data_IF_933151319077
#
_entry.id   IF_933151319077
#
_cell.length_a   1.000
_cell.length_b   1.000
_cell.length_c   1.000
_cell.angle_alpha   90.00
_cell.angle_beta   90.00
_cell.angle_gamma   90.00
#
_symmetry.space_group_name_H-M   'P 1'
#
loop_
_entity.id
_entity.type
_entity.pdbx_description
1 polymer ?
#
# COMPACT_ATOMS: atom_id res chain seq x y z
N UNK A 1 -11.48 -15.81 11.69
CA UNK A 1 -10.18 -14.65 10.90
C UNK A 1 -10.03 -13.09 11.15
N UNK A 2 -8.93 -12.34 11.60
CA UNK A 2 -8.97 -11.00 11.74
C UNK A 2 -9.36 -10.67 10.50
N UNK A 3 -10.85 -10.53 10.23
CA UNK A 3 -11.37 -8.92 8.52
C UNK A 3 -10.78 -7.90 8.98
N UNK A 4 -9.85 -7.73 9.35
CA UNK A 4 -10.12 -6.31 10.07
C UNK A 4 -7.99 -5.79 9.00
N UNK A 5 -7.32 -6.90 9.49
CA UNK A 5 -6.23 -6.78 8.99
C UNK A 5 -6.17 -6.76 7.43
N UNK A 6 -6.47 -7.42 6.92
CA UNK A 6 -5.86 -8.07 5.21
C UNK A 6 -7.25 -6.39 4.89
N UNK A 7 -8.42 -5.88 5.51
CA UNK A 7 -9.14 -4.36 4.90
C UNK A 7 -7.93 -3.34 5.23
N UNK A 8 -7.41 -3.22 6.39
CA UNK A 8 -6.47 -2.19 7.10
C UNK A 8 -5.33 -1.78 5.96
N UNK A 9 -4.76 -3.43 5.49
CA UNK A 9 -3.80 -3.64 4.59
C UNK A 9 -4.09 -3.14 3.26
N UNK A 10 -5.40 -3.60 2.50
CA UNK A 10 -5.61 -3.32 0.88
C UNK A 10 -5.52 -1.95 1.03
N UNK A 11 -6.40 -0.84 2.16
CA UNK A 11 -6.32 0.43 2.78
C UNK A 11 -5.07 1.14 2.33
N UNK A 12 -4.41 1.26 2.72
CA UNK A 12 -3.08 1.31 3.15
C UNK A 12 -2.37 1.27 1.54
N UNK A 13 -2.43 0.34 1.11
CA UNK A 13 -1.82 0.10 -0.16
C UNK A 13 -2.60 1.07 -1.16
N UNK A 14 -3.85 0.89 -1.27
CA UNK A 14 -4.02 2.13 -2.14
C UNK A 14 -3.75 3.52 -1.85
N UNK A 15 -3.88 3.89 -0.30
CA UNK A 15 -3.36 5.37 0.01
C UNK A 15 -2.24 5.50 -0.93
N UNK A 16 -1.67 4.45 -0.05
CA UNK A 16 0.47 4.71 -1.06
C UNK A 16 0.22 5.04 -1.87
N UNK A 17 -0.49 4.20 -2.46
CA UNK A 17 -0.53 4.12 -4.24
C UNK A 17 -0.50 5.41 -4.37
N UNK A 18 -1.74 6.25 -4.57
CA UNK A 18 -2.55 7.37 -4.51
C UNK A 18 -1.56 8.43 -4.10
N UNK A 19 -0.97 8.58 -3.13
CA UNK A 19 -0.40 9.95 -1.98
C UNK A 19 1.08 9.82 -2.96
N UNK A 20 2.02 8.53 -3.14
CA UNK A 20 3.12 8.41 -3.97
C UNK A 20 3.16 9.00 -5.27
N UNK A 21 1.59 8.98 -6.14
CA UNK A 21 1.82 9.54 -7.63
C UNK A 21 1.51 11.16 -7.91
N UNK A 22 0.77 11.23 -6.41
CA UNK A 22 -0.05 12.54 -6.70
C UNK A 22 1.63 13.75 -6.09
N UNK A 23 1.91 12.85 -5.46
CA UNK A 23 3.44 13.78 -4.99
C UNK A 23 4.54 13.62 -4.82
N UNK A 24 4.87 12.04 -5.71
CA UNK A 24 6.02 11.76 -5.66
C UNK A 24 6.52 11.03 -4.42
N UNK A 25 7.65 10.00 -4.89
CA UNK A 25 8.30 9.07 -3.72
C UNK A 25 9.10 10.01 -2.25
N UNK A 26 9.52 11.47 -2.35
CA UNK A 26 10.36 11.79 -1.76
C UNK A 26 8.73 12.65 -0.39
N UNK A 27 7.70 13.22 -1.32
CA UNK A 27 7.31 14.51 -0.58
C UNK A 27 5.80 13.53 -0.02
N UNK A 28 5.58 12.34 -0.02
CA UNK A 28 4.55 11.57 0.22
C UNK A 28 4.48 11.20 1.67
N UNK A 29 3.87 12.05 2.67
CA UNK A 29 4.59 11.50 4.31
C UNK A 29 3.34 10.28 4.32
N UNK A 30 4.47 9.47 5.09
CA UNK A 30 4.02 8.20 6.09
C UNK A 30 2.16 8.39 6.77
N UNK A 31 2.39 9.92 7.16
CA UNK A 31 1.36 10.14 7.89
C UNK A 31 0.39 10.64 6.88
N UNK A 32 0.18 10.69 6.19
CA UNK A 32 -0.98 11.03 5.42
C UNK A 32 -1.84 10.05 4.77
N UNK A 33 -0.25 9.17 3.98
CA UNK A 33 -0.62 7.41 3.71
C UNK A 33 -2.20 6.95 4.89
N UNK A 34 -1.82 7.37 6.65
CA UNK A 34 -2.05 6.40 7.32
C UNK A 34 -3.11 7.31 7.41
N UNK A 35 -3.68 8.02 7.48
CA UNK A 35 -4.65 9.31 7.54
C UNK A 35 -5.47 9.15 6.04
N UNK A 36 -5.14 8.98 5.30
CA UNK A 36 -6.19 8.96 4.45
C UNK A 36 -6.93 7.44 3.98
N UNK A 37 -5.98 6.26 5.01
CA UNK A 37 -6.29 4.64 4.65
C UNK A 37 -7.27 4.83 6.09
N UNK A 38 -7.63 6.08 6.73
CA UNK A 38 -8.37 5.91 7.85
C UNK A 38 -7.48 5.20 9.02
N UNK A 39 -6.29 5.54 9.43
CA UNK A 39 -5.71 4.79 10.43
C UNK A 39 -5.26 5.60 11.45
N UNK A 40 -4.75 5.49 12.88
CA UNK A 40 -4.49 6.49 13.77
C UNK A 40 -3.23 6.50 13.58
N UNK A 41 -2.20 6.06 13.25
CA UNK A 41 -0.74 5.91 13.05
C UNK A 41 0.21 5.69 11.94
N UNK A 42 1.37 5.55 12.16
CA UNK A 42 2.32 4.81 11.11
C UNK A 42 2.32 3.50 11.60
N UNK A 43 2.21 3.18 12.59
CA UNK A 43 2.23 1.56 13.06
C UNK A 43 2.05 0.73 12.01
N UNK A 44 0.94 0.98 11.35
CA UNK A 44 -0.07 0.38 10.19
C UNK A 44 0.31 -0.11 9.56
N UNK A 45 1.46 0.84 8.83
CA UNK A 45 2.43 0.56 8.04
C UNK A 45 3.64 -0.53 8.20
N UNK A 46 4.01 0.01 9.35
CA UNK A 46 4.74 -0.83 10.17
C UNK A 46 4.70 -2.78 9.58
N UNK A 47 3.35 -2.55 10.86
CA UNK A 47 3.04 -4.16 10.94
C UNK A 47 2.47 -4.80 9.30
N UNK A 48 2.10 -3.94 8.72
CA UNK A 48 1.57 -4.57 7.19
C UNK A 48 2.52 -4.80 6.05
N UNK A 49 3.45 -4.10 6.04
CA UNK A 49 4.19 -3.73 5.16
C UNK A 49 5.78 -3.86 5.44
N UNK A 50 5.99 -3.89 6.96
CA UNK A 50 7.33 -3.96 7.52
C UNK A 50 7.89 -2.23 7.60
N UNK A 51 8.16 -1.12 6.31
CA UNK A 51 8.60 -0.36 6.50
C UNK A 51 7.38 0.72 5.22
N UNK A 52 8.10 1.83 5.06
CA UNK A 52 7.41 2.71 4.04
C UNK A 52 7.96 2.04 2.63
N UNK A 53 9.35 1.79 2.55
CA UNK A 53 9.51 1.36 1.23
C UNK A 53 8.66 0.12 0.84
N UNK A 54 8.82 -1.38 2.15
CA UNK A 54 7.96 -2.14 1.63
C UNK A 54 6.36 -2.01 1.56
N UNK A 55 6.00 -1.28 1.86
CA UNK A 55 4.74 -0.51 0.77
C UNK A 55 5.14 0.23 -0.35
N UNK A 56 6.15 0.78 -0.46
CA UNK A 56 6.55 0.88 -1.85
C UNK A 56 6.28 -0.53 -3.05
N UNK A 57 6.87 -1.24 -2.73
CA UNK A 57 7.66 -2.24 -2.89
C UNK A 57 6.12 -2.92 -3.43
N UNK A 58 5.46 -3.32 -2.50
CA UNK A 58 4.10 -3.77 -2.84
C UNK A 58 3.35 -3.38 -3.32
N UNK A 59 3.04 -1.92 -3.78
CA UNK A 59 2.40 -1.17 -4.52
C UNK A 59 3.17 -1.11 -6.06
N UNK A 60 4.08 -1.80 -6.32
CA UNK A 60 4.70 -1.84 -7.34
C UNK A 60 4.72 -3.63 -7.61
N UNK A 61 4.89 -4.34 -7.25
CA UNK A 61 4.15 -5.61 -7.38
C UNK A 61 2.84 -6.10 -7.86
N UNK A 62 2.08 -5.63 -6.61
CA UNK A 62 0.37 -5.14 -6.95
C UNK A 62 -0.02 -4.66 -8.72
N UNK A 63 1.06 -3.32 -8.75
CA UNK A 63 0.80 -2.72 -10.04
C UNK A 63 1.09 -3.61 -11.31
N UNK A 64 2.50 -4.46 -11.07
CA UNK A 64 3.36 -5.39 -12.02
C UNK A 64 2.06 -6.32 -12.84
N UNK A 65 1.71 -7.05 -11.20
CA UNK A 65 1.17 -8.15 -11.50
C UNK A 65 -0.55 -8.26 -11.76
N UNK A 66 -1.01 -6.67 -11.96
CA UNK A 66 -2.25 -6.42 -12.73
C UNK A 66 -2.09 -6.08 -14.56
N UNK A 67 -0.89 -5.79 -14.88
CA UNK A 67 -0.20 -5.39 -15.94
C UNK A 67 0.49 -6.75 -16.86
N UNK A 68 0.68 -8.10 -16.09
CA UNK A 68 0.99 -9.02 -16.32
C UNK A 68 -0.24 -9.82 -17.03
N UNK A 69 -0.47 -10.02 -18.52
CA UNK A 69 -1.43 -10.97 -18.50
C UNK A 69 -2.09 -11.76 -17.94
N UNK A 70 -3.29 -12.07 -17.75
CA UNK A 70 -3.87 -13.21 -16.76
C UNK A 70 -2.60 -14.43 -17.20
N UNK A 71 -1.63 -15.01 -16.71
CA UNK A 71 -0.88 -15.85 -17.52
C UNK A 71 -1.72 -17.14 -17.69
N UNK A 72 -2.32 -17.41 -18.53
CA UNK A 72 -3.31 -18.83 -18.72
C UNK A 72 -2.32 -19.86 -18.79
N UNK A 73 -2.12 -20.43 -17.64
CA UNK A 73 -1.14 -22.05 -17.79
C UNK A 73 -1.49 -22.35 -18.94
N UNK A 74 -1.08 -23.00 -19.48
CA UNK A 74 -0.97 -24.02 -20.70
C UNK A 74 -0.32 -25.06 -20.39
#
# INVERSE_FOLDING_TARGET
MPKDASATRERLLRAGARLFAEHGIDAARTRDIVALAGQANDSAITYHFGSRTGLLEAILRAGIARMEPARTAT
#
